data_IF_828064909779
#
_entry.id   IF_828064909779
#
_cell.length_a   1.000
_cell.length_b   1.000
_cell.length_c   1.000
_cell.angle_alpha   90.00
_cell.angle_beta   90.00
_cell.angle_gamma   90.00
#
_symmetry.space_group_name_H-M   'P 1'
#
loop_
_entity.id
_entity.type
_entity.pdbx_description
1 polymer ?
#
# COMPACT_ATOMS: atom_id res chain seq x y z
N UNK A 1 58.89 -8.06 -29.16
CA UNK A 1 57.66 -7.13 -29.17
C UNK A 1 56.58 -7.90 -28.20
N UNK A 2 56.27 -7.77 -26.77
CA UNK A 2 55.66 -8.73 -26.28
C UNK A 2 54.28 -7.71 -26.05
N UNK A 3 53.20 -8.10 -26.38
CA UNK A 3 52.33 -7.44 -26.38
C UNK A 3 51.43 -8.15 -24.98
N UNK A 4 51.48 -7.59 -24.09
CA UNK A 4 50.57 -8.02 -22.73
C UNK A 4 49.19 -7.59 -22.86
N UNK A 5 47.85 -8.95 -22.81
CA UNK A 5 46.39 -8.51 -22.46
C UNK A 5 46.32 -8.21 -21.56
N UNK A 6 45.68 -7.77 -21.11
CA UNK A 6 45.10 -7.26 -19.70
C UNK A 6 43.58 -7.73 -19.54
N UNK A 7 43.64 -8.33 -18.32
CA UNK A 7 42.21 -8.83 -17.85
C UNK A 7 41.37 -8.25 -17.53
N UNK A 8 40.69 -7.78 -17.67
CA UNK A 8 39.28 -6.80 -17.10
C UNK A 8 38.61 -7.83 -16.54
N UNK A 9 38.85 -7.97 -15.69
CA UNK A 9 38.01 -8.35 -14.25
C UNK A 9 36.63 -7.57 -14.50
N UNK A 10 35.69 -8.49 -15.09
CA UNK A 10 34.06 -7.68 -14.82
C UNK A 10 33.78 -7.98 -13.18
N UNK A 11 33.66 -6.79 -12.70
CA UNK A 11 32.92 -7.29 -11.33
C UNK A 11 31.55 -7.59 -11.31
N UNK A 12 31.43 -9.23 -11.02
CA UNK A 12 30.13 -9.14 -11.30
C UNK A 12 29.29 -9.55 -9.64
N UNK A 13 29.94 -8.74 -8.36
CA UNK A 13 29.15 -8.65 -7.46
C UNK A 13 27.91 -7.66 -7.20
N UNK A 14 27.95 -7.08 -8.01
CA UNK A 14 26.24 -5.93 -8.22
C UNK A 14 25.85 -6.22 -8.29
N UNK A 15 25.00 -7.13 -8.96
CA UNK A 15 24.17 -7.58 -9.24
C UNK A 15 23.37 -8.53 -8.26
N UNK A 16 23.98 -9.18 -7.65
CA UNK A 16 23.37 -10.34 -6.31
C UNK A 16 22.70 -9.62 -4.94
N UNK A 17 23.20 -8.22 -4.74
CA UNK A 17 22.88 -7.76 -3.54
C UNK A 17 21.02 -6.86 -3.83
N UNK A 18 20.81 -6.44 -5.18
CA UNK A 18 19.67 -5.86 -5.30
C UNK A 18 18.26 -7.16 -4.98
N UNK A 19 18.78 -8.35 -5.61
CA UNK A 19 17.89 -9.39 -5.77
C UNK A 19 17.85 -10.00 -3.78
N UNK A 20 18.57 -9.92 -3.49
CA UNK A 20 18.31 -10.71 -2.00
C UNK A 20 17.41 -9.31 -1.01
N UNK A 21 17.70 -8.11 -1.29
CA UNK A 21 16.96 -7.08 -0.62
C UNK A 21 15.26 -6.91 -1.04
N UNK A 22 15.24 -7.71 -2.24
CA UNK A 22 13.76 -7.36 -2.83
C UNK A 22 13.16 -8.73 -2.26
N UNK A 23 13.58 -9.74 -2.13
CA UNK A 23 13.33 -11.22 -1.77
C UNK A 23 13.11 -10.83 -0.11
N UNK A 24 13.78 -10.39 0.71
CA UNK A 24 13.45 -10.13 2.13
C UNK A 24 11.90 -8.94 2.19
N UNK A 25 12.01 -7.96 1.32
CA UNK A 25 10.76 -7.10 1.29
C UNK A 25 9.18 -7.78 0.69
N UNK A 26 9.67 -8.61 0.10
CA UNK A 26 8.28 -9.92 -0.51
C UNK A 26 7.72 -10.43 0.62
N UNK A 27 8.52 -11.60 1.21
CA UNK A 27 8.35 -11.89 2.73
C UNK A 27 7.60 -10.79 3.62
N UNK A 28 8.15 -9.93 3.90
CA UNK A 28 7.57 -8.73 4.81
C UNK A 28 6.35 -8.11 4.27
N UNK A 29 5.92 -8.26 3.03
CA UNK A 29 4.68 -7.52 2.33
C UNK A 29 3.87 -8.88 2.56
N UNK A 30 3.90 -9.94 2.76
CA UNK A 30 3.35 -11.36 2.53
C UNK A 30 3.02 -11.44 4.07
N UNK A 31 4.09 -11.46 4.75
CA UNK A 31 3.37 -11.43 6.49
C UNK A 31 2.72 -10.63 7.11
N UNK A 32 2.79 -9.20 6.59
CA UNK A 32 1.85 -8.39 7.17
C UNK A 32 0.16 -8.39 6.26
N UNK A 33 0.26 -9.52 5.22
CA UNK A 33 -0.95 -9.22 4.65
C UNK A 33 -1.09 -8.60 3.61
N UNK A 34 -0.45 -7.76 3.19
CA UNK A 34 -0.78 -6.49 2.32
C UNK A 34 0.00 -7.16 0.46
N UNK A 35 -1.24 -7.23 -0.35
CA UNK A 35 -0.84 -7.98 -1.54
C UNK A 35 -1.08 -7.28 -2.73
N UNK A 36 -2.40 -6.46 -2.12
CA UNK A 36 -2.65 -5.43 -3.37
C UNK A 36 -3.28 -4.02 -2.84
N UNK A 37 -2.55 -2.85 -3.31
CA UNK A 37 -2.95 -1.87 -2.85
C UNK A 37 -3.44 -1.03 -3.95
N UNK A 38 -4.19 -0.48 -3.66
CA UNK A 38 -5.23 1.15 -4.79
C UNK A 38 -4.01 2.09 -4.32
N UNK A 39 -3.97 2.68 -5.29
CA UNK A 39 -3.74 4.65 -5.17
C UNK A 39 -4.31 5.37 -5.69
N UNK A 40 -5.22 6.03 -5.08
CA UNK A 40 -6.11 7.12 -5.73
C UNK A 40 -5.75 8.18 -5.59
N UNK A 41 -4.96 8.87 -6.58
CA UNK A 41 -4.28 10.51 -6.70
C UNK A 41 -3.79 10.40 -8.02
N UNK A 42 -3.86 11.98 -8.30
CA UNK A 42 -3.85 12.38 -9.70
C UNK A 42 -2.65 12.23 -9.94
N UNK A 43 -1.53 12.28 -9.14
CA UNK A 43 -0.15 12.71 -9.19
C UNK A 43 0.82 10.76 -9.04
N UNK A 44 0.39 9.76 -9.93
CA UNK A 44 0.71 8.72 -9.41
C UNK A 44 2.68 8.62 -9.90
N UNK A 45 3.49 9.82 -10.79
CA UNK A 45 4.86 9.73 -10.21
C UNK A 45 5.45 9.86 -9.03
N UNK A 46 4.54 9.93 -8.02
CA UNK A 46 4.72 10.35 -6.94
C UNK A 46 5.63 8.86 -5.74
N UNK A 47 4.84 7.71 -6.86
CA UNK A 47 4.78 6.65 -6.39
C UNK A 47 5.97 5.84 -6.74
N UNK A 48 6.82 6.06 -7.25
CA UNK A 48 8.19 5.04 -7.84
C UNK A 48 8.77 3.75 -7.51
N UNK A 49 8.18 4.45 -6.02
CA UNK A 49 8.73 2.77 -4.96
C UNK A 49 7.70 1.73 -5.11
N UNK A 50 6.38 2.28 -5.19
CA UNK A 50 5.24 1.18 -4.98
C UNK A 50 5.40 0.47 -6.70
N UNK A 51 5.84 1.45 -7.30
CA UNK A 51 6.23 0.59 -9.11
C UNK A 51 7.06 0.00 -8.93
N UNK A 52 8.03 0.06 -8.47
CA UNK A 52 8.92 -0.58 -8.08
C UNK A 52 8.72 -1.82 -7.84
N UNK A 53 8.07 -2.21 -6.52
CA UNK A 53 7.92 -3.16 -5.95
C UNK A 53 7.08 -3.94 -6.59
N UNK A 54 6.15 -3.57 -6.96
CA UNK A 54 4.90 -3.98 -8.43
C UNK A 54 5.56 -4.77 -9.67
N UNK A 55 6.24 -4.25 -9.63
CA UNK A 55 7.28 -4.76 -11.02
C UNK A 55 7.99 -6.03 -10.81
N UNK A 56 8.51 -6.18 -9.28
CA UNK A 56 9.60 -7.20 -8.53
C UNK A 56 8.41 -8.07 -8.29
N UNK A 57 7.62 -8.14 -8.55
CA UNK A 57 6.55 -8.76 -7.73
C UNK A 57 5.81 -8.94 -6.50
N UNK A 58 6.14 -7.95 -6.01
CA UNK A 58 5.86 -7.97 -4.46
C UNK A 58 4.91 -7.34 -3.97
N UNK A 59 4.10 -6.65 -5.07
CA UNK A 59 2.70 -6.29 -4.46
C UNK A 59 1.83 -6.01 -5.73
N UNK A 60 0.62 -6.31 -5.99
CA UNK A 60 -0.46 -5.64 -7.07
C UNK A 60 -0.82 -4.37 -6.48
N UNK A 61 -0.54 -3.51 -8.17
CA UNK A 61 -0.27 -1.73 -7.45
C UNK A 61 -1.64 -1.71 -8.75
N UNK A 62 -2.76 -1.14 -8.05
CA UNK A 62 -3.62 -0.44 -8.76
C UNK A 62 -3.42 1.16 -8.77
N UNK A 63 -4.11 1.78 -9.54
CA UNK A 63 -3.88 3.64 -9.87
C UNK A 63 -5.36 3.79 -10.33
N UNK A 64 -5.74 4.93 -9.54
CA UNK A 64 -7.45 5.78 -9.87
C UNK A 64 -6.66 7.17 -9.66
N UNK A 65 -6.97 7.96 -10.80
CA UNK A 65 -6.84 9.34 -10.79
C UNK A 65 -7.91 10.38 -10.12
N UNK A 66 -9.07 10.00 -10.17
CA UNK A 66 -9.96 10.36 -9.02
C UNK A 66 -11.05 9.51 -8.60
N UNK A 67 -11.74 10.03 -7.64
CA UNK A 67 -12.77 9.34 -6.57
C UNK A 67 -14.28 8.74 -7.74
N UNK A 68 -14.43 9.02 -8.75
CA UNK A 68 -15.22 7.83 -9.66
C UNK A 68 -14.69 6.64 -9.83
N UNK A 69 -13.45 6.93 -10.40
CA UNK A 69 -12.58 5.18 -11.09
C UNK A 69 -12.42 4.54 -9.80
N UNK A 70 -12.12 5.25 -8.32
CA UNK A 70 -11.44 4.81 -7.12
C UNK A 70 -13.27 3.60 -6.80
N UNK A 71 -14.64 5.05 -6.47
CA UNK A 71 -15.75 4.05 -6.41
C UNK A 71 -16.14 2.54 -7.59
N UNK A 72 -15.77 2.88 -8.79
CA UNK A 72 -15.64 1.98 -9.56
C UNK A 72 -14.98 0.30 -9.53
N UNK A 73 -14.01 0.94 -8.91
CA UNK A 73 -13.19 -0.29 -8.24
C UNK A 73 -13.67 -0.76 -7.42
N UNK A 74 -13.49 0.05 -6.52
CA UNK A 74 -14.10 -0.65 -5.21
C UNK A 74 -14.92 -1.61 -5.21
N UNK A 75 -16.14 -1.52 -6.16
CA UNK A 75 -17.26 -2.50 -6.01
C UNK A 75 -16.72 -3.65 -6.34
N UNK A 76 -15.92 -3.91 -7.03
CA UNK A 76 -15.58 -5.32 -7.70
C UNK A 76 -14.16 -5.58 -7.63
N UNK A 77 -13.50 -5.13 -7.02
CA UNK A 77 -12.02 -5.34 -6.24
C UNK A 77 -11.86 -4.99 -5.19
N UNK A 78 -10.79 -5.93 -4.64
CA UNK A 78 -10.86 -5.58 -2.64
C UNK A 78 -9.16 -5.95 -3.26
N UNK A 79 -8.92 -4.73 -2.18
CA UNK A 79 -7.54 -4.37 -1.96
C UNK A 79 -7.22 -4.23 -0.12
N UNK A 80 -5.96 -4.76 -0.10
CA UNK A 80 -5.63 -5.13 1.12
C UNK A 80 -5.58 -3.36 1.61
N UNK A 81 -4.88 -2.60 0.70
CA UNK A 81 -4.75 -1.07 1.20
C UNK A 81 -4.92 -0.12 0.18
N UNK A 82 -5.99 0.62 0.26
CA UNK A 82 -6.20 2.47 -0.16
C UNK A 82 -5.42 3.13 0.16
N UNK A 83 -4.68 4.09 -0.39
CA UNK A 83 -3.92 5.40 -0.08
C UNK A 83 -4.68 6.45 -1.24
N UNK A 84 -5.60 7.29 -0.25
CA UNK A 84 -6.33 8.25 -0.96
C UNK A 84 -6.20 9.84 -0.57
N UNK A 85 -5.67 10.43 -1.81
CA UNK A 85 -5.04 11.83 -2.00
C UNK A 85 -5.70 12.34 -1.05
N UNK A 86 -5.48 13.74 -0.44
CA UNK A 86 -6.73 14.45 0.70
C UNK A 86 -7.42 15.78 -1.08
N UNK A 87 -6.35 15.36 -1.81
CA UNK A 87 -6.73 16.29 -2.87
C UNK A 87 -7.15 15.74 -4.50
N UNK A 88 -8.32 15.45 -4.42
CA UNK A 88 -8.89 14.86 -5.72
C UNK A 88 -9.59 15.66 -6.90
N UNK A 89 -9.69 15.44 -8.26
CA UNK A 89 -10.25 16.85 -9.25
C UNK A 89 -11.55 16.46 -9.78
N UNK A 90 -12.62 15.38 -8.72
CA UNK A 90 -14.10 15.40 -8.95
C UNK A 90 -14.39 15.32 -7.76
N UNK A 91 -13.73 15.07 -6.73
CA UNK A 91 -14.24 15.26 -5.19
C UNK A 91 -13.67 15.30 -4.33
N UNK A 92 -13.74 15.90 -2.84
CA UNK A 92 -12.77 16.10 -1.89
C UNK A 92 -12.31 14.74 -1.09
N UNK A 93 -11.21 14.23 -1.23
CA UNK A 93 -10.59 13.33 -0.63
C UNK A 93 -11.18 12.60 0.75
N UNK A 94 -11.41 13.50 1.42
CA UNK A 94 -12.28 13.04 2.68
C UNK A 94 -13.28 12.56 2.63
N UNK A 95 -14.28 12.93 1.74
CA UNK A 95 -15.64 12.86 0.99
C UNK A 95 -15.85 11.36 0.47
N UNK A 96 -14.44 11.81 -0.35
CA UNK A 96 -14.39 10.00 -0.94
C UNK A 96 -14.19 8.65 0.01
N UNK A 97 -13.51 8.79 1.07
CA UNK A 97 -13.30 7.90 2.16
C UNK A 97 -14.27 7.40 3.04
N UNK A 98 -15.23 8.14 3.06
CA UNK A 98 -16.73 7.93 3.38
C UNK A 98 -17.42 7.50 2.56
N UNK A 99 -17.10 7.26 1.19
CA UNK A 99 -18.23 6.70 0.45
C UNK A 99 -17.36 5.28 0.22
N UNK A 100 -16.07 5.11 0.69
CA UNK A 100 -15.12 3.94 0.58
C UNK A 100 -15.00 3.16 1.53
N UNK A 101 -15.16 3.80 2.37
CA UNK A 101 -15.23 3.24 4.26
C UNK A 101 -16.55 2.23 3.44
N UNK A 102 -17.88 3.07 3.54
CA UNK A 102 -19.11 1.99 3.36
C UNK A 102 -19.19 1.22 2.49
N UNK A 103 -18.70 0.99 1.39
CA UNK A 103 -18.24 0.16 0.29
C UNK A 103 -17.46 -0.94 0.33
N UNK A 104 -16.49 -0.88 1.13
CA UNK A 104 -15.20 -1.50 1.39
C UNK A 104 -15.99 -2.57 2.66
N UNK A 105 -16.72 -1.68 3.30
CA UNK A 105 -17.41 -2.69 4.93
C UNK A 105 -18.51 -3.49 4.00
N UNK A 106 -19.12 -2.69 3.13
CA UNK A 106 -20.65 -3.56 2.27
C UNK A 106 -20.05 -4.86 1.90
N UNK A 107 -18.79 -4.71 0.74
CA UNK A 107 -18.13 -5.77 0.32
C UNK A 107 -17.30 -7.01 1.33
N UNK A 108 -17.35 -6.55 2.60
CA UNK A 108 -16.06 -7.37 3.22
C UNK A 108 -17.61 -8.35 3.91
N UNK A 109 -18.83 -7.99 4.02
CA UNK A 109 -19.96 -8.67 4.55
C UNK A 109 -20.77 -9.21 3.63
N UNK A 110 -20.42 -9.15 2.38
CA UNK A 110 -21.25 -9.97 1.29
C UNK A 110 -20.25 -11.34 0.64
N UNK A 111 -20.29 -12.30 1.15
CA UNK A 111 -19.96 -13.78 0.68
C UNK A 111 -19.88 -13.90 -0.61
N UNK A 112 -20.75 -13.17 -1.52
CA UNK A 112 -21.17 -13.71 -2.94
C UNK A 112 -20.50 -12.76 -3.60
N UNK A 113 -19.39 -12.11 -3.25
CA UNK A 113 -18.32 -11.05 -4.44
C UNK A 113 -17.28 -12.14 -3.87
N UNK A 114 -17.21 -13.72 -3.73
CA UNK A 114 -15.31 -13.60 -3.02
C UNK A 114 -15.59 -14.73 -4.39
N UNK A 115 -16.18 -15.02 -5.96
CA UNK A 115 -15.94 -15.09 -7.12
C UNK A 115 -14.49 -15.09 -7.66
N UNK A 116 -13.56 -15.89 -7.19
CA UNK A 116 -12.39 -16.29 -8.09
C UNK A 116 -11.45 -15.74 -7.28
N UNK A 117 -10.81 -17.07 -6.21
CA UNK A 117 -9.48 -17.52 -6.51
C UNK A 117 -9.21 -18.21 -5.36
N UNK A 118 -9.61 -19.65 -5.40
CA UNK A 118 -9.22 -20.36 -4.96
C UNK A 118 -8.06 -20.94 -3.90
N UNK A 119 -7.29 -19.92 -3.45
CA UNK A 119 -6.38 -20.17 -2.74
C UNK A 119 -6.07 -19.87 -1.31
N UNK A 120 -5.74 -19.97 -0.12
CA UNK A 120 -5.60 -20.62 0.80
C UNK A 120 -6.01 -19.61 1.80
N UNK A 121 -7.29 -19.92 2.19
CA UNK A 121 -8.23 -19.02 3.74
C UNK A 121 -7.59 -19.88 4.63
N UNK A 122 -6.21 -19.35 5.12
CA UNK A 122 -5.77 -19.51 6.37
C UNK A 122 -4.88 -18.02 7.21
N UNK A 123 -6.15 -17.59 7.87
CA UNK A 123 -5.94 -16.43 8.47
C UNK A 123 -7.40 -15.53 8.74
N UNK A 124 -7.64 -15.05 9.80
CA UNK A 124 -8.71 -13.71 9.81
C UNK A 124 -8.61 -12.89 8.95
N UNK A 125 -9.38 -13.04 8.71
CA UNK A 125 -9.94 -11.78 7.11
C UNK A 125 -9.17 -10.25 7.53
N UNK A 126 -7.94 -9.99 7.36
CA UNK A 126 -7.58 -8.71 7.56
C UNK A 126 -8.33 -8.05 6.82
N UNK A 127 -8.89 -6.33 7.52
CA UNK A 127 -9.67 -5.89 6.82
C UNK A 127 -9.18 -4.44 6.07
N UNK A 128 -9.66 -4.05 5.06
CA UNK A 128 -9.17 -3.34 4.09
C UNK A 128 -8.57 -2.01 5.28
N UNK A 129 -7.36 -1.25 5.11
CA UNK A 129 -7.00 -0.48 5.83
C UNK A 129 -7.28 0.86 4.53
N UNK A 130 -8.25 1.75 4.82
CA UNK A 130 -8.19 2.76 3.85
C UNK A 130 -7.33 3.88 4.72
N UNK A 131 -5.65 5.16 3.80
CA UNK A 131 -5.45 5.56 4.62
C UNK A 131 -5.70 7.01 3.36
N UNK A 132 -5.38 7.96 4.25
CA UNK A 132 -5.34 9.40 3.93
C UNK A 132 -4.22 9.86 3.46
N UNK A 133 -3.59 10.23 2.51
CA UNK A 133 -2.61 11.29 1.68
C UNK A 133 -2.45 12.25 1.79
N UNK A 134 -1.64 13.15 2.20
CA UNK A 134 -1.60 14.40 2.03
C UNK A 134 -0.34 14.95 1.73
N UNK A 135 0.14 16.23 1.31
CA UNK A 135 0.98 17.15 1.59
C UNK A 135 1.51 17.53 2.56
N UNK A 136 0.62 18.23 3.61
CA UNK A 136 1.02 18.56 4.83
C UNK A 136 0.20 18.24 6.03
N UNK A 137 0.75 18.42 7.17
CA UNK A 137 -0.26 17.70 8.23
C UNK A 137 -0.90 18.64 8.82
N UNK A 138 -2.15 18.26 9.55
CA UNK A 138 -3.27 19.49 9.81
C UNK A 138 -3.90 18.12 10.63
N UNK A 139 -3.91 18.66 11.88
CA UNK A 139 -4.62 17.61 12.80
C UNK A 139 -6.09 17.49 12.51
N UNK A 140 -6.83 19.11 12.07
CA UNK A 140 -8.07 18.70 11.95
C UNK A 140 -8.47 17.74 10.91
N UNK A 141 -7.91 17.31 9.88
CA UNK A 141 -8.23 16.34 8.61
C UNK A 141 -7.96 15.40 9.15
N UNK A 142 -6.79 15.14 10.05
CA UNK A 142 -6.85 13.58 10.59
C UNK A 142 -7.76 13.20 11.70
N UNK A 143 -8.43 14.27 12.40
CA UNK A 143 -9.38 13.61 13.20
C UNK A 143 -10.50 13.89 12.51
N UNK A 144 -10.60 14.39 11.49
CA UNK A 144 -11.68 14.09 10.11
C UNK A 144 -11.58 12.75 9.76
N UNK A 145 -10.91 12.36 9.38
CA UNK A 145 -10.33 11.02 8.54
C UNK A 145 -10.41 10.16 9.73
N UNK A 146 -9.84 10.36 11.39
CA UNK A 146 -10.13 9.22 11.85
C UNK A 146 -11.51 9.03 12.58
N UNK A 147 -12.19 10.44 12.45
CA UNK A 147 -13.72 9.93 12.61
C UNK A 147 -14.50 9.05 11.48
N UNK A 148 -14.19 9.25 10.18
CA UNK A 148 -14.49 8.66 8.98
C UNK A 148 -14.18 7.29 9.26
N UNK A 149 -13.29 6.42 9.84
CA UNK A 149 -13.23 5.09 10.33
C UNK A 149 -11.69 4.66 9.42
N UNK A 150 -10.68 5.61 8.62
CA UNK A 150 -9.67 5.43 8.37
C UNK A 150 -8.68 4.89 8.91
N UNK A 151 -7.66 3.65 8.38
CA UNK A 151 -6.75 3.14 9.38
C UNK A 151 -5.27 4.37 9.59
N UNK A 152 -5.06 4.97 9.09
CA UNK A 152 -4.52 6.27 9.44
C UNK A 152 -4.24 7.36 8.10
N UNK A 153 -3.28 8.40 9.18
CA UNK A 153 -3.39 10.01 8.05
C UNK A 153 -1.83 9.92 7.85
N UNK A 154 -1.40 9.98 6.80
CA UNK A 154 0.32 10.06 5.96
C UNK A 154 -0.03 11.24 5.59
N UNK A 155 1.14 11.59 5.49
CA UNK A 155 1.62 12.86 4.81
C UNK A 155 3.37 12.40 4.05
N UNK A 156 2.99 12.84 2.85
CA UNK A 156 4.15 12.54 1.41
C UNK A 156 5.53 12.70 2.61
N UNK A 157 6.14 11.77 1.67
CA UNK A 157 6.58 10.58 1.21
C UNK A 157 5.91 9.75 2.03
N UNK A 158 5.35 8.62 1.39
CA UNK A 158 4.87 7.45 1.48
C UNK A 158 5.42 6.22 0.52
N UNK A 159 6.22 5.43 1.67
CA UNK A 159 6.87 4.41 1.22
C UNK A 159 6.12 2.98 1.03
N UNK A 160 6.62 1.88 0.91
CA UNK A 160 5.75 0.79 1.21
C UNK A 160 6.35 0.43 2.81
N UNK A 161 7.44 0.57 3.20
CA UNK A 161 8.27 0.32 4.45
C UNK A 161 7.22 1.40 5.69
N UNK A 162 6.62 2.27 5.27
CA UNK A 162 5.76 2.89 6.44
C UNK A 162 4.48 1.79 6.46
N UNK A 163 3.79 1.56 5.17
CA UNK A 163 2.61 0.41 5.32
C UNK A 163 2.57 -0.71 5.92
N UNK A 164 3.91 -1.57 5.96
CA UNK A 164 4.60 -2.91 6.70
C UNK A 164 4.51 -2.05 7.95
N UNK A 165 5.14 -1.31 8.54
CA UNK A 165 5.25 -0.67 9.75
C UNK A 165 4.01 -0.19 10.22
N UNK A 166 2.57 0.07 10.05
CA UNK A 166 1.56 0.76 10.18
C UNK A 166 0.69 -0.73 10.56
N UNK A 167 0.89 -1.74 9.48
CA UNK A 167 0.25 -3.38 9.96
C UNK A 167 0.93 -4.07 10.44
N UNK A 168 1.82 -4.16 10.87
CA UNK A 168 2.75 -4.67 12.01
C UNK A 168 2.15 -4.91 13.07
N UNK A 169 1.50 -5.60 14.00
CA UNK A 169 1.08 -5.83 15.09
C UNK A 169 1.74 -5.79 16.21
N UNK A 170 3.44 -5.85 15.89
CA UNK A 170 4.80 -6.02 17.13
C UNK A 170 4.55 -4.49 17.95
N UNK A 171 4.38 -3.36 17.33
CA UNK A 171 4.42 -2.05 18.47
C UNK A 171 3.30 -1.60 18.90
N UNK A 172 2.33 -1.98 19.17
CA UNK A 172 1.06 -1.80 20.32
C UNK A 172 1.14 -2.11 21.39
N UNK A 173 2.21 -2.87 21.88
CA UNK A 173 2.20 -3.72 22.78
C UNK A 173 3.25 -2.72 24.17
N UNK A 174 3.88 -2.34 23.97
CA UNK A 174 5.14 -1.54 24.53
C UNK A 174 4.59 -0.50 24.94
N UNK A 175 3.75 0.38 24.53
CA UNK A 175 3.14 1.68 25.26
C UNK A 175 2.13 1.08 26.36
N UNK A 176 1.79 0.62 26.83
CA UNK A 176 1.10 0.04 28.18
C UNK A 176 2.11 -0.25 29.32
N UNK A 177 2.68 -0.38 29.24
CA UNK A 177 3.70 -1.20 30.64
C UNK A 177 4.82 0.00 31.21
N UNK A 178 4.06 0.88 31.38
CA UNK A 178 4.89 2.10 32.50
C UNK A 178 4.65 2.65 33.32
N UNK A 179 3.26 2.54 34.25
CA UNK A 179 2.75 3.21 35.53
C UNK A 179 3.16 2.09 36.76
#
# INVERSE_FOLDING_TARGET
MNASFGHDSFDHDSFDRASDDNLSRLCTLAEVGIREVVIVDPSFDRYADFVAEAQAGAVGLHFCVDGRSAMRLARRFRADVWLVSDQLPDVSGLDLIEMLSAEVTRSEADPSLTGGSSGCRTGRGMRSGIFVVADEYRIEDEQRSLAAGVAGYLVRPVTIDVLVAMRSPAERLDATTSA
#
